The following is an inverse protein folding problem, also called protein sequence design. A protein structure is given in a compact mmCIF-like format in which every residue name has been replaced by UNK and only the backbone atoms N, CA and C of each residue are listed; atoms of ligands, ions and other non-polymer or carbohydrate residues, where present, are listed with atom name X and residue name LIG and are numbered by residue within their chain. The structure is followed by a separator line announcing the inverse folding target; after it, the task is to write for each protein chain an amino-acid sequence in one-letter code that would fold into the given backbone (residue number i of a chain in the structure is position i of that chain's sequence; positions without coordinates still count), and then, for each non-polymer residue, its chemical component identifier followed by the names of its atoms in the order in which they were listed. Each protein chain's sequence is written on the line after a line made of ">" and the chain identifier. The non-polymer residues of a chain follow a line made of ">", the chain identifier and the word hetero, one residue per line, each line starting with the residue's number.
data_IF_116197108158
#
_entry.id   IF_116197108158
#
_cell.length_a   1.000
_cell.length_b   1.000
_cell.length_c   1.000
_cell.angle_alpha   90.00
_cell.angle_beta   90.00
_cell.angle_gamma   90.00
#
_symmetry.space_group_name_H-M   'P 1'
#
loop_
_entity.id
_entity.type
_entity.pdbx_description
1 polymer ?
#
# COMPACT_ATOMS: atom_id res chain seq x y z
N UNK A 1 -17.61 -5.67 -6.21
CA UNK A 1 -16.19 -5.86 -5.16
C UNK A 1 -15.24 -5.06 -4.99
N UNK A 2 -14.74 -4.36 -3.98
CA UNK A 2 -13.58 -3.46 -3.98
C UNK A 2 -12.08 -4.20 -3.77
N UNK A 3 -10.98 -3.69 -4.85
CA UNK A 3 -9.82 -3.47 -4.88
C UNK A 3 -9.04 -3.35 -3.62
N UNK A 4 -8.01 -3.72 -3.35
CA UNK A 4 -6.94 -2.85 -2.64
C UNK A 4 -6.62 -1.66 -2.66
N UNK A 5 -6.72 -0.96 -4.12
CA UNK A 5 -6.29 0.18 -4.22
C UNK A 5 -7.61 0.97 -4.22
N UNK A 6 -8.72 0.51 -4.24
CA UNK A 6 -9.97 0.94 -3.88
C UNK A 6 -10.37 1.28 -2.41
N UNK A 7 -9.90 0.30 -1.19
CA UNK A 7 -9.65 0.77 0.06
C UNK A 7 -8.78 1.84 0.10
N UNK A 8 -7.88 2.10 -0.84
CA UNK A 8 -6.60 2.90 -0.45
C UNK A 8 -6.99 4.23 -0.67
N UNK A 9 -7.59 4.54 -1.59
CA UNK A 9 -8.26 5.99 -2.03
C UNK A 9 -9.40 6.30 -0.97
N UNK A 10 -9.98 5.37 -0.47
CA UNK A 10 -11.14 5.67 0.79
C UNK A 10 -10.55 6.36 1.76
N UNK A 11 -9.35 5.73 2.33
CA UNK A 11 -8.29 5.80 3.19
C UNK A 11 -7.73 7.08 3.20
N UNK A 12 -7.33 7.39 2.11
CA UNK A 12 -6.58 9.02 1.93
C UNK A 12 -7.44 9.76 1.39
N UNK A 13 -8.97 9.78 0.93
CA UNK A 13 -9.98 10.78 0.78
C UNK A 13 -10.59 11.19 2.23
N UNK A 14 -11.12 10.15 3.21
CA UNK A 14 -12.56 10.47 3.91
C UNK A 14 -11.38 9.89 5.25
N UNK A 15 -11.31 11.03 6.24
CA UNK A 15 -10.78 10.76 7.78
C UNK A 15 -11.35 9.72 8.38
N UNK A 16 -13.04 8.93 8.21
CA UNK A 16 -13.20 8.26 9.40
C UNK A 16 -13.30 6.90 7.99
N UNK A 17 -12.54 6.40 7.11
CA UNK A 17 -12.65 5.17 6.75
C UNK A 17 -10.71 4.89 6.99
N UNK A 18 -10.59 6.43 6.68
CA UNK A 18 -8.78 5.92 7.20
C UNK A 18 -8.81 5.52 8.75
N UNK A 19 -9.47 6.07 9.63
CA UNK A 19 -9.77 5.54 10.68
C UNK A 19 -10.41 4.14 11.05
N UNK A 20 -11.14 3.66 10.00
CA UNK A 20 -11.15 2.33 10.53
C UNK A 20 -10.75 1.56 9.37
N UNK A 21 -9.98 1.48 8.08
CA UNK A 21 -9.65 0.63 7.49
C UNK A 21 -8.22 0.31 7.89
N UNK A 22 -7.39 0.76 8.61
CA UNK A 22 -6.21 0.72 9.26
C UNK A 22 -5.79 -0.12 10.41
N UNK A 23 -7.44 0.21 11.38
CA UNK A 23 -7.29 -0.59 12.46
C UNK A 23 -6.98 -2.10 11.94
N UNK A 24 -6.36 -3.16 13.20
CA UNK A 24 -6.15 -4.29 12.80
C UNK A 24 -7.27 -5.27 12.74
N UNK A 25 -8.35 -5.11 12.79
CA UNK A 25 -9.69 -5.70 12.98
C UNK A 25 -10.28 -5.59 11.21
N UNK A 26 -9.75 -4.37 10.96
CA UNK A 26 -10.32 -4.10 9.38
C UNK A 26 -9.15 -4.74 8.38
N UNK A 27 -8.26 -5.40 9.01
CA UNK A 27 -7.29 -6.82 8.40
C UNK A 27 -7.62 -7.60 7.27
N UNK A 28 -9.10 -8.21 7.74
CA UNK A 28 -9.54 -9.32 7.18
C UNK A 28 -10.20 -8.67 5.80
N UNK A 29 -11.22 -6.90 5.68
CA UNK A 29 -11.29 -6.66 4.42
C UNK A 29 -10.09 -6.52 3.63
N UNK A 30 -8.73 -5.90 3.69
CA UNK A 30 -7.97 -6.07 3.03
C UNK A 30 -7.53 -7.08 2.19
N UNK A 31 -7.67 -8.47 3.07
CA UNK A 31 -6.88 -9.48 2.02
C UNK A 31 -8.58 -10.11 1.39
N UNK A 32 -9.44 -9.49 1.82
CA UNK A 32 -10.37 -9.99 1.09
C UNK A 32 -10.63 -9.23 -0.47
N UNK A 33 -9.86 -7.92 -0.34
CA UNK A 33 -9.87 -7.03 -1.61
C UNK A 33 -8.93 -7.45 -2.40
N UNK A 34 -7.57 -7.97 -1.45
CA UNK A 34 -6.62 -8.50 -2.33
C UNK A 34 -7.23 -9.99 -3.25
N UNK A 35 -7.66 -11.03 -2.50
CA UNK A 35 -8.18 -12.10 -3.76
C UNK A 35 -9.46 -12.06 -4.14
N UNK A 36 -9.72 -10.67 -4.53
CA UNK A 36 -10.26 -10.16 -5.78
C UNK A 36 -9.76 -10.38 -6.77
N UNK A 37 -8.48 -9.74 -7.25
CA UNK A 37 -7.57 -9.98 -7.98
C UNK A 37 -6.87 -11.05 -8.24
N UNK A 38 -7.05 -11.88 -9.30
CA UNK A 38 -6.19 -13.17 -9.44
C UNK A 38 -4.66 -12.58 -9.66
N UNK A 39 -4.03 -13.86 -9.36
CA UNK A 39 -2.95 -13.81 -9.43
C UNK A 39 -1.94 -12.70 -8.96
N UNK A 40 -2.42 -11.86 -7.95
CA UNK A 40 -1.79 -11.21 -6.71
C UNK A 40 -0.94 -12.04 -6.16
N UNK A 41 -0.10 -12.17 -5.79
CA UNK A 41 0.53 -12.72 -4.79
C UNK A 41 0.00 -12.61 -3.12
N UNK A 42 0.30 -13.68 -2.28
CA UNK A 42 0.18 -13.25 -1.32
C UNK A 42 1.33 -11.76 -0.38
N UNK A 43 0.03 -11.31 0.19
CA UNK A 43 0.84 -10.21 1.53
C UNK A 43 2.18 -11.10 2.00
N UNK A 44 3.50 -10.48 2.02
CA UNK A 44 4.63 -10.85 2.59
C UNK A 44 3.93 -10.57 4.31
N UNK A 45 4.86 -12.06 5.07
CA UNK A 45 4.09 -11.83 6.27
C UNK A 45 4.65 -10.78 7.41
N UNK A 46 5.84 -9.80 7.00
CA UNK A 46 6.32 -8.78 7.33
C UNK A 46 5.55 -7.69 7.05
N UNK A 47 4.77 -7.44 6.49
CA UNK A 47 4.17 -6.15 5.56
C UNK A 47 2.36 -6.69 6.18
N UNK A 48 2.25 -5.36 6.04
CA UNK A 48 0.69 -5.11 6.36
C UNK A 48 0.12 -5.02 5.06
N UNK A 49 -1.29 -5.77 4.91
CA UNK A 49 -1.98 -5.70 3.26
C UNK A 49 -2.31 -4.29 2.91
N UNK A 50 -2.32 -3.28 3.98
CA UNK A 50 -2.59 -1.97 3.39
C UNK A 50 -0.95 -1.60 2.63
N UNK A 51 -0.18 -2.12 3.37
CA UNK A 51 1.10 -1.54 2.72
C UNK A 51 1.13 -1.80 1.49
N UNK A 52 1.33 -3.35 1.56
CA UNK A 52 1.45 -4.29 0.75
C UNK A 52 0.48 -3.73 -1.14
N UNK A 53 -0.55 -3.16 -0.42
CA UNK A 53 -1.50 -2.62 -1.57
C UNK A 53 -0.51 -1.43 -1.82
N UNK A 54 0.25 -0.69 -1.20
CA UNK A 54 0.50 0.26 -1.59
C UNK A 54 1.34 0.61 -2.34
N UNK A 55 2.56 -0.72 -1.96
CA UNK A 55 3.59 -1.58 -2.86
C UNK A 55 3.10 -1.38 -3.91
N UNK A 56 2.20 -2.50 -4.56
CA UNK A 56 1.95 -3.01 -5.80
C UNK A 56 1.15 -1.95 -6.78
N UNK A 57 0.28 -1.13 -5.70
CA UNK A 57 -0.50 -0.39 -7.23
C UNK A 57 -0.27 1.04 -6.93
N UNK A 58 0.61 1.81 -6.31
CA UNK A 58 1.11 3.15 -6.35
C UNK A 58 2.47 3.45 -6.63
N UNK A 59 3.00 4.14 -7.36
CA UNK A 59 4.28 4.19 -7.95
C UNK A 59 4.68 5.66 -7.40
N UNK A 60 4.69 5.77 -6.11
CA UNK A 60 5.15 7.22 -5.56
C UNK A 60 6.65 6.84 -4.37
N UNK A 61 6.84 7.85 -4.27
CA UNK A 61 8.05 8.23 -2.99
C UNK A 61 7.53 7.71 -1.96
N UNK A 62 7.51 6.66 -0.72
CA UNK A 62 7.05 6.46 0.26
C UNK A 62 7.62 7.65 1.32
N UNK A 63 8.38 8.34 1.09
CA UNK A 63 8.80 9.31 1.97
C UNK A 63 8.42 10.93 1.27
N UNK A 64 7.86 11.10 0.29
CA UNK A 64 7.81 12.63 -0.06
C UNK A 64 6.86 12.61 -1.26
N UNK A 65 6.00 11.56 -1.58
CA UNK A 65 5.20 11.07 -2.34
C UNK A 65 5.19 11.61 -3.94
N UNK A 66 6.50 12.08 -3.98
CA UNK A 66 6.93 12.13 -5.61
C UNK A 66 6.80 10.80 -6.53
N UNK A 67 5.87 11.61 -7.49
CA UNK A 67 5.15 10.12 -8.27
C UNK A 67 6.04 9.82 -9.33
N UNK A 68 5.90 8.16 -10.35
CA UNK A 68 6.83 7.87 -10.99
C UNK A 68 7.99 7.46 -10.53
N UNK A 69 8.38 6.73 -9.06
CA UNK A 69 8.97 5.98 -8.84
C UNK A 69 8.92 4.59 -9.27
N UNK A 70 9.43 4.11 -9.87
CA UNK A 70 9.67 2.67 -10.14
C UNK A 70 9.88 1.64 -9.49
N UNK A 71 11.42 2.01 -9.40
CA UNK A 71 12.15 1.06 -8.40
C UNK A 71 11.31 1.06 -6.80
N UNK A 72 11.44 -0.27 -7.03
CA UNK A 72 10.75 -1.09 -5.37
C UNK A 72 12.82 -1.56 -4.71
N UNK A 73 12.24 -1.03 -2.97
CA UNK A 73 13.28 -1.64 -2.04
C UNK A 73 12.48 -2.61 -2.07
N UNK A 74 12.95 -3.75 -1.96
CA UNK A 74 12.36 -4.84 -1.34
C UNK A 74 12.70 -5.34 -0.40
N UNK A 75 14.20 -4.50 0.15
CA UNK A 75 14.61 -4.91 1.37
C UNK A 75 13.71 -4.00 1.69
N UNK A 76 12.95 -2.61 1.99
CA UNK A 76 12.34 -1.92 3.16
C UNK A 76 11.16 -2.23 2.36
N UNK A 77 10.79 -2.86 1.57
CA UNK A 77 9.35 -2.82 0.89
C UNK A 77 8.47 -1.87 0.61
N UNK A 78 9.63 -0.91 0.08
CA UNK A 78 9.02 0.38 -0.43
C UNK A 78 9.50 1.42 -1.79
N UNK A 79 9.11 2.07 -2.01
CA UNK A 79 9.90 3.02 -3.22
C UNK A 79 10.55 4.39 -2.68
N UNK A 80 11.76 4.62 -3.29
CA UNK A 80 12.35 6.32 -2.73
C UNK A 80 12.57 6.61 -4.05
N UNK A 81 12.41 8.39 -4.02
CA UNK A 81 12.69 8.75 -5.14
C UNK A 81 14.64 9.19 -4.67
N UNK A 82 15.26 9.53 -5.39
CA UNK A 82 17.14 9.72 -5.86
C UNK A 82 17.13 10.43 -4.51
N UNK A 83 16.53 11.22 -4.09
CA UNK A 83 16.96 12.42 -2.91
C UNK A 83 15.85 11.93 -1.81
N UNK A 84 15.47 11.50 -1.70
CA UNK A 84 15.24 10.64 -0.41
C UNK A 84 16.08 9.36 -0.43
N UNK A 85 16.39 8.55 -1.34
CA UNK A 85 17.00 7.62 -0.84
C UNK A 85 18.48 8.05 -0.56
N UNK A 86 19.35 9.08 -0.40
CA UNK A 86 20.36 9.66 -0.38
C UNK A 86 20.08 9.82 1.37
N UNK A 87 19.09 10.34 2.18
CA UNK A 87 18.97 10.77 3.41
C UNK A 87 18.38 9.19 4.49
N UNK A 88 18.59 8.12 3.74
CA UNK A 88 18.23 7.19 4.73
C UNK A 88 19.59 5.70 4.62
#
# INVERSE_FOLDING_TARGET
>A
YLTPQDLLHLAWTIKQFRAFLMKRTSAYLWKVSRCNIPDLPECPPYLSEPAYANLVFFNHCHACLKKNIKTIFWEFSARYCTSCRLKR
#
